data_IF_733237436056
#
_entry.id   IF_733237436056
#
_cell.length_a   1.000
_cell.length_b   1.000
_cell.length_c   1.000
_cell.angle_alpha   90.00
_cell.angle_beta   90.00
_cell.angle_gamma   90.00
#
_symmetry.space_group_name_H-M   'P 1'
#
loop_
_entity.id
_entity.type
_entity.pdbx_description
1 polymer ?
#
# COMPACT_ATOMS: atom_id res chain seq x y z
N UNK A 1 -5.54 -21.95 -6.76
CA UNK A 1 -5.81 -22.25 -6.37
C UNK A 1 -5.76 -20.27 -6.09
N UNK A 2 -5.55 -19.66 -5.28
CA UNK A 2 -5.43 -18.43 -4.78
C UNK A 2 -4.43 -17.80 -5.46
N UNK A 3 -3.79 -18.39 -6.52
CA UNK A 3 -2.92 -16.83 -6.59
C UNK A 3 -3.73 -15.81 -7.07
N UNK A 4 -4.70 -15.80 -7.40
CA UNK A 4 -5.52 -14.62 -8.07
C UNK A 4 -5.93 -13.92 -6.38
N UNK A 5 -6.00 -14.91 -5.19
CA UNK A 5 -6.03 -13.97 -3.91
C UNK A 5 -4.88 -13.49 -3.59
N UNK A 6 -3.38 -13.69 -3.67
CA UNK A 6 -2.34 -12.98 -3.91
C UNK A 6 -2.81 -12.13 -3.94
N UNK A 7 -2.56 -11.91 -5.64
CA UNK A 7 -2.23 -10.52 -6.24
C UNK A 7 -3.43 -10.04 -5.93
N UNK A 8 -4.52 -10.49 -6.38
CA UNK A 8 -5.80 -9.56 -6.13
C UNK A 8 -6.35 -9.05 -4.38
N UNK A 9 -5.54 -10.09 -3.83
CA UNK A 9 -5.81 -9.52 -2.45
C UNK A 9 -5.27 -8.67 -1.89
N UNK A 10 -5.87 -7.84 -0.78
CA UNK A 10 -4.99 -7.05 -0.16
C UNK A 10 -4.36 -7.28 1.14
N UNK A 11 -3.11 -6.82 1.16
CA UNK A 11 -2.61 -7.27 2.31
C UNK A 11 -2.32 -6.44 3.71
N UNK A 12 -2.70 -7.14 4.35
CA UNK A 12 -3.19 -6.33 5.56
C UNK A 12 -1.67 -5.76 6.67
N UNK A 13 -1.61 -4.13 6.36
CA UNK A 13 -0.56 -3.33 6.64
C UNK A 13 -0.84 -2.89 8.10
N UNK A 14 0.61 -2.50 8.87
CA UNK A 14 0.47 -1.66 10.21
C UNK A 14 0.37 -3.33 11.73
N UNK A 15 0.72 -4.38 11.25
CA UNK A 15 0.56 -5.46 11.90
C UNK A 15 1.95 -6.42 12.06
N UNK A 16 2.56 -6.87 13.30
CA UNK A 16 3.84 -7.03 13.11
C UNK A 16 4.13 -8.35 12.80
N UNK A 17 3.15 -9.05 13.19
CA UNK A 17 2.64 -10.36 13.29
C UNK A 17 2.30 -11.05 11.72
N UNK A 18 2.29 -9.86 10.69
CA UNK A 18 2.01 -10.48 9.79
C UNK A 18 3.40 -10.22 8.71
N UNK A 19 4.29 -10.19 9.43
CA UNK A 19 5.44 -9.93 8.56
C UNK A 19 5.80 -10.80 7.37
N UNK A 20 5.93 -12.13 7.90
CA UNK A 20 5.50 -13.49 7.05
C UNK A 20 4.63 -13.31 6.03
N UNK A 21 3.74 -13.05 6.43
CA UNK A 21 2.77 -12.96 5.15
C UNK A 21 2.68 -11.96 4.10
N UNK A 22 3.35 -11.21 4.51
CA UNK A 22 3.97 -10.42 3.74
C UNK A 22 4.94 -10.22 2.89
N UNK A 23 6.07 -11.24 3.94
CA UNK A 23 7.06 -11.54 2.73
C UNK A 23 6.79 -12.71 1.58
N UNK A 24 6.03 -13.73 2.28
CA UNK A 24 5.81 -14.79 1.37
C UNK A 24 4.59 -14.05 0.43
N UNK A 25 3.71 -12.88 0.47
CA UNK A 25 2.88 -12.19 -0.61
C UNK A 25 3.99 -11.75 -1.54
N UNK A 26 5.22 -11.30 -1.00
CA UNK A 26 6.16 -10.35 -1.78
C UNK A 26 6.69 -10.83 -2.98
N UNK A 27 6.89 -12.45 -2.74
CA UNK A 27 7.64 -13.63 -3.42
C UNK A 27 6.76 -13.53 -4.30
N UNK A 28 5.30 -14.17 -4.21
CA UNK A 28 4.49 -13.88 -4.94
C UNK A 28 4.21 -13.19 -5.72
N UNK A 29 4.19 -11.91 -5.46
CA UNK A 29 3.77 -10.66 -5.92
C UNK A 29 4.54 -9.95 -6.53
N UNK A 30 5.93 -10.76 -6.75
CA UNK A 30 7.10 -10.71 -8.08
C UNK A 30 6.66 -10.41 -9.44
N UNK A 31 5.63 -11.04 -9.77
CA UNK A 31 5.35 -11.64 -10.87
C UNK A 31 4.27 -10.97 -11.18
N UNK A 32 3.76 -9.76 -11.05
CA UNK A 32 2.15 -9.37 -10.93
C UNK A 32 2.87 -7.62 -11.07
N UNK A 33 2.37 -7.21 -11.44
CA UNK A 33 2.59 -5.31 -12.00
C UNK A 33 1.88 -4.58 -10.83
N UNK A 34 2.21 -3.31 -10.94
CA UNK A 34 3.34 -2.86 -10.48
C UNK A 34 4.20 -3.72 -9.94
N UNK A 35 5.58 -3.93 -9.31
CA UNK A 35 6.40 -3.89 -8.39
C UNK A 35 6.69 -3.56 -7.40
N UNK A 36 6.11 -3.75 -5.75
CA UNK A 36 6.26 -2.52 -4.72
C UNK A 36 6.79 -2.89 -3.89
N UNK A 37 7.31 -2.00 -2.54
CA UNK A 37 8.26 -2.54 -1.26
C UNK A 37 7.01 -1.79 -0.42
N UNK A 38 7.35 -2.34 0.94
CA UNK A 38 6.56 -2.16 2.06
C UNK A 38 7.46 -2.27 2.94
N UNK A 39 8.00 -1.10 3.48
CA UNK A 39 8.71 -0.40 4.79
C UNK A 39 8.56 0.10 5.81
N UNK A 40 8.93 -0.78 6.67
CA UNK A 40 8.60 0.03 8.22
C UNK A 40 9.49 1.01 8.66
N UNK A 41 9.02 1.91 8.94
CA UNK A 41 10.09 3.54 9.14
C UNK A 41 9.66 3.44 10.82
N UNK A 42 9.15 2.75 11.30
CA UNK A 42 9.43 2.63 12.55
C UNK A 42 7.97 3.80 13.67
N UNK A 43 7.90 3.30 14.38
CA UNK A 43 7.36 4.14 15.36
C UNK A 43 5.65 4.34 14.25
N UNK A 44 5.09 3.34 14.41
CA UNK A 44 3.65 3.32 13.28
C UNK A 44 4.03 3.40 11.88
N UNK A 45 4.98 3.91 11.45
CA UNK A 45 4.91 4.48 10.27
C UNK A 45 5.57 3.48 9.06
N UNK A 46 5.27 3.30 8.36
CA UNK A 46 5.19 2.39 6.71
C UNK A 46 5.37 3.62 5.60
N UNK A 47 6.53 2.75 4.44
CA UNK A 47 5.97 3.04 3.75
C UNK A 47 6.09 2.18 2.38
N UNK A 48 4.84 2.54 1.42
CA UNK A 48 4.97 1.55 0.40
C UNK A 48 5.46 2.66 -1.06
N UNK A 49 6.58 1.59 -1.67
CA UNK A 49 7.03 1.85 -2.73
C UNK A 49 6.90 1.93 -4.04
N UNK A 50 6.46 1.81 -5.13
CA UNK A 50 5.39 1.05 -6.30
C UNK A 50 6.78 2.00 -7.25
N UNK A 51 7.04 1.29 -8.35
CA UNK A 51 7.68 1.39 -9.48
C UNK A 51 6.46 1.31 -10.83
N UNK A 52 6.13 3.17 -11.12
CA UNK A 52 5.70 2.86 -12.00
C UNK A 52 6.36 3.76 -12.82
N UNK A 53 7.27 3.88 -13.14
CA UNK A 53 8.17 4.76 -14.15
C UNK A 53 7.55 4.60 -15.51
N UNK A 54 7.02 5.88 -16.06
CA UNK A 54 6.33 6.44 -17.46
C UNK A 54 5.23 6.66 -16.96
N UNK A 55 4.65 7.10 -15.99
CA UNK A 55 3.14 6.97 -15.71
C UNK A 55 3.47 8.52 -14.87
N UNK A 56 2.52 9.79 -15.08
CA UNK A 56 2.68 10.88 -15.26
C UNK A 56 1.53 11.18 -13.70
N UNK A 57 1.62 11.50 -13.12
CA UNK A 57 1.00 12.14 -11.88
C UNK A 57 -0.63 12.18 -11.77
N UNK A 58 -1.06 12.51 -12.89
CA UNK A 58 -2.37 12.51 -13.64
C UNK A 58 -2.69 11.42 -13.91
N UNK A 59 -2.17 10.39 -13.94
CA UNK A 59 -2.34 8.86 -14.59
C UNK A 59 -2.22 8.03 -13.53
N UNK A 60 -2.14 8.57 -12.52
CA UNK A 60 -2.76 8.25 -11.13
C UNK A 60 -3.41 8.31 -10.11
N UNK A 61 -3.68 7.19 -9.71
CA UNK A 61 -5.00 7.37 -8.06
C UNK A 61 -4.85 7.11 -6.93
N UNK A 62 -4.60 7.27 -6.03
CA UNK A 62 -4.74 6.45 -4.26
C UNK A 62 -5.59 7.27 -3.68
N UNK A 63 -6.25 6.38 -3.39
CA UNK A 63 -7.52 6.81 -2.75
C UNK A 63 -8.01 6.26 -1.29
N UNK A 64 -8.39 6.07 -0.29
CA UNK A 64 -8.32 5.30 0.94
C UNK A 64 -10.05 5.23 1.06
N UNK A 65 -10.88 3.78 0.66
CA UNK A 65 -12.03 3.70 0.67
C UNK A 65 -12.34 3.20 2.30
N UNK A 66 -13.47 3.21 2.94
CA UNK A 66 -14.14 3.08 4.18
C UNK A 66 -12.91 2.99 5.03
N UNK A 67 -12.15 3.81 5.28
CA UNK A 67 -10.66 3.89 6.07
C UNK A 67 -10.06 2.72 6.57
N UNK A 68 -10.66 1.75 5.47
CA UNK A 68 -9.91 0.37 5.57
C UNK A 68 -8.56 0.01 4.18
N UNK A 69 -9.17 0.74 3.07
CA UNK A 69 -8.83 0.12 1.80
C UNK A 69 -8.10 1.22 0.96
N UNK A 70 -6.66 0.96 0.84
CA UNK A 70 -5.78 1.73 -0.14
C UNK A 70 -5.66 1.40 -1.36
N UNK A 71 -6.21 2.18 -2.08
CA UNK A 71 -6.43 1.55 -3.81
C UNK A 71 -5.44 2.61 -4.80
N UNK A 72 -4.78 1.73 -4.86
CA UNK A 72 -3.41 2.18 -5.80
C UNK A 72 -4.14 2.31 -7.29
N UNK A 73 -3.97 3.43 -7.67
CA UNK A 73 -4.96 2.42 -9.37
C UNK A 73 -3.92 3.71 -10.37
N UNK A 74 -3.42 2.65 -11.56
CA UNK A 74 -2.17 3.66 -12.57
C UNK A 74 -3.38 3.23 -13.90
N UNK A 75 -3.59 4.64 -14.80
CA UNK A 75 -4.50 4.33 -15.93
C UNK A 75 -3.20 4.87 -17.18
N UNK A 76 -2.91 4.11 -18.36
CA UNK A 76 -2.16 4.31 -19.28
C UNK A 76 -3.24 3.56 -20.40
N UNK A 77 -2.82 5.10 -21.33
CA UNK A 77 -3.20 4.48 -22.98
C UNK A 77 -1.99 4.21 -23.17
N UNK A 78 -2.30 3.03 -24.38
CA UNK A 78 -2.03 2.13 -24.94
C UNK A 78 -0.77 3.19 -25.87
N UNK A 79 0.50 2.79 -25.76
CA UNK A 79 1.42 3.24 -26.67
C UNK A 79 1.49 2.14 -28.05
N UNK A 80 2.34 2.76 -29.12
CA UNK A 80 2.43 2.07 -29.93
C UNK A 80 3.39 1.05 -29.75
N UNK A 81 2.70 -0.77 -29.81
CA UNK A 81 3.89 -1.42 -29.58
C UNK A 81 5.04 -1.74 -30.84
N UNK A 82 4.39 -1.46 -31.88
CA UNK A 82 4.88 -1.37 -32.85
C UNK A 82 6.35 -1.19 -33.62
N UNK A 83 6.70 -0.23 -32.73
CA UNK A 83 7.87 0.66 -32.79
C UNK A 83 8.85 -0.43 -32.22
N UNK A 84 8.46 -1.51 -31.16
CA UNK A 84 9.83 -2.15 -30.22
C UNK A 84 9.99 -3.74 -31.19
N UNK A 85 10.85 -3.74 -31.41
CA UNK A 85 11.58 -4.96 -31.79
C UNK A 85 11.70 -5.96 -30.56
N UNK A 86 11.59 -5.73 -29.51
CA UNK A 86 11.39 -6.30 -28.10
C UNK A 86 10.88 -5.48 -26.69
N UNK A 87 10.12 -5.89 -26.25
CA UNK A 87 9.31 -5.28 -25.34
C UNK A 87 9.33 -6.09 -23.86
N UNK A 88 10.32 -5.51 -23.02
CA UNK A 88 10.36 -6.25 -21.49
C UNK A 88 9.65 -5.22 -20.50
N UNK A 89 9.20 -3.87 -21.22
CA UNK A 89 8.97 -3.04 -19.88
C UNK A 89 7.12 -3.06 -20.20
N UNK A 90 6.81 -3.13 -19.13
CA UNK A 90 5.28 -3.33 -18.97
C UNK A 90 4.49 -2.03 -18.94
N UNK A 91 4.09 -1.35 -20.09
CA UNK A 91 3.50 0.06 -19.64
C UNK A 91 1.88 -0.29 -19.81
N UNK A 92 0.83 -0.76 -18.61
CA UNK A 92 -0.51 -0.99 -18.90
C UNK A 92 -0.95 -1.04 -17.60
N UNK A 93 -2.00 -0.39 -17.45
CA UNK A 93 -3.06 -0.04 -16.19
C UNK A 93 -2.45 -1.10 -15.04
N UNK A 94 -3.52 -0.63 -13.91
CA UNK A 94 -2.93 -1.60 -12.92
C UNK A 94 -4.10 -1.09 -11.53
N UNK A 95 -4.42 -2.06 -11.17
CA UNK A 95 -5.05 -1.59 -9.69
C UNK A 95 -4.47 -2.38 -8.53
N UNK A 96 -3.81 -1.84 -7.11
CA UNK A 96 -3.49 -2.41 -6.06
C UNK A 96 -4.54 -2.17 -5.38
N UNK A 97 -4.61 -3.18 -3.98
CA UNK A 97 -5.19 -2.64 -2.88
C UNK A 97 -4.54 -3.38 -1.70
N UNK A 98 -4.46 -2.52 -0.73
CA UNK A 98 -4.34 -3.49 0.64
C UNK A 98 -4.88 -2.73 1.57
N UNK A 99 -5.25 -3.58 2.80
CA UNK A 99 -6.11 -3.38 3.87
C UNK A 99 -5.26 -2.76 4.83
N UNK A 100 -5.70 -1.49 5.45
CA UNK A 100 -5.41 -0.76 6.21
C UNK A 100 -5.71 -1.68 7.51
N UNK A 101 -4.81 -1.32 8.97
CA UNK A 101 -4.97 -1.88 9.75
C UNK A 101 -5.47 -0.56 10.24
N UNK A 102 -6.63 -0.81 11.71
CA UNK A 102 -7.35 -0.13 12.45
C UNK A 102 -6.68 1.10 12.63
N UNK A 103 -7.00 2.43 11.99
CA UNK A 103 -6.01 3.74 12.56
C UNK A 103 -5.26 4.16 11.85
N UNK A 104 -4.51 3.28 10.95
CA UNK A 104 -3.80 3.48 9.97
C UNK A 104 -4.00 4.67 8.65
N UNK A 105 -3.51 5.73 8.49
CA UNK A 105 -3.97 6.95 7.71
C UNK A 105 -3.12 7.31 6.78
N UNK A 106 -3.10 7.68 5.63
CA UNK A 106 -2.27 8.00 4.49
C UNK A 106 -1.58 9.18 4.93
N UNK A 107 -0.33 9.51 4.89
CA UNK A 107 0.21 10.88 5.73
C UNK A 107 0.56 11.28 4.26
N UNK A 108 0.72 11.25 3.10
CA UNK A 108 0.81 11.93 1.81
C UNK A 108 1.57 10.44 1.00
N UNK A 109 1.47 11.04 -1.07
CA UNK A 109 2.19 10.47 -1.34
C UNK A 109 3.12 11.04 -2.62
N UNK A 110 3.86 10.66 -2.99
CA UNK A 110 5.07 11.81 -3.56
C UNK A 110 5.65 10.55 -5.24
N UNK A 111 6.00 11.22 -5.76
CA UNK A 111 6.27 10.53 -7.01
C UNK A 111 7.14 11.00 -7.52
N UNK A 112 8.52 10.38 -7.36
CA UNK A 112 9.60 10.85 -7.85
C UNK A 112 10.74 9.67 -8.56
N UNK A 113 10.99 10.13 -9.56
CA UNK A 113 12.09 9.16 -10.44
C UNK A 113 11.62 7.91 -10.68
N UNK A 114 10.22 7.82 -10.74
CA UNK A 114 9.72 6.76 -11.91
C UNK A 114 9.23 5.90 -10.11
N UNK A 115 9.31 6.54 -9.01
CA UNK A 115 8.72 5.77 -7.91
C UNK A 115 7.46 6.23 -7.39
N UNK A 116 6.86 5.46 -6.85
CA UNK A 116 5.70 6.35 -6.25
C UNK A 116 5.58 6.06 -4.80
N UNK A 117 6.14 6.70 -3.82
CA UNK A 117 5.79 6.66 -2.35
C UNK A 117 4.34 7.37 -2.06
N UNK A 118 4.05 5.87 -0.77
CA UNK A 118 2.73 7.04 -0.43
C UNK A 118 3.60 6.02 1.40
N UNK A 119 3.42 7.29 2.26
CA UNK A 119 3.77 7.28 3.64
C UNK A 119 2.28 7.05 4.48
N UNK A 120 2.20 6.28 5.03
CA UNK A 120 1.48 5.86 6.27
C UNK A 120 1.31 5.77 7.30
N UNK A 121 0.84 6.13 8.43
CA UNK A 121 1.17 6.02 9.46
C UNK A 121 0.10 5.67 10.46
N UNK A 122 0.15 5.25 11.47
CA UNK A 122 -0.75 4.64 12.67
C UNK A 122 -0.48 5.77 14.24
N UNK A 123 -1.32 6.55 13.99
CA UNK A 123 -1.12 7.28 15.11
C UNK A 123 -1.37 6.86 16.74
N UNK A 124 -0.63 6.72 17.21
CA UNK A 124 -0.91 6.40 19.04
C UNK A 124 -2.47 6.25 19.53
N UNK A 125 -2.95 5.32 19.66
CA UNK A 125 -4.01 5.57 20.05
C UNK A 125 -4.08 6.48 21.48
N UNK A 126 -4.96 7.41 21.72
CA UNK A 126 -5.05 8.21 22.76
C UNK A 126 -5.36 7.31 23.37
N UNK A 127 -4.38 7.31 25.01
CA UNK A 127 -4.73 6.44 25.70
C UNK A 127 -5.35 7.28 26.50
N UNK A 128 -6.99 7.17 26.33
CA UNK A 128 -7.70 7.43 27.43
C UNK A 128 -7.84 6.85 28.55
N UNK A 129 -6.62 6.93 29.08
CA UNK A 129 -7.08 6.54 31.05
C UNK A 129 -7.45 7.24 31.99
N UNK A 130 -8.59 7.11 31.98
CA UNK A 130 -9.23 7.56 33.45
C UNK A 130 -9.25 6.86 34.35
N UNK A 131 -8.72 7.51 35.68
CA UNK A 131 -8.72 7.26 36.88
C UNK A 131 -10.18 7.19 37.72
N UNK A 132 -10.56 5.86 37.82
CA UNK A 132 -11.60 6.08 38.66
C UNK A 132 -11.26 6.82 40.59
N UNK A 133 -11.81 7.22 41.24
CA UNK A 133 -11.91 7.57 42.22
C UNK A 133 -12.83 6.32 43.44
N UNK A 134 -11.82 6.28 44.11
CA UNK A 134 -12.43 4.83 44.89
C UNK A 134 -13.21 5.60 46.25
N UNK A 135 -14.36 4.87 46.36
CA UNK A 135 -15.39 5.90 47.80
C UNK A 135 -15.30 4.88 48.79
N UNK A 136 -15.25 5.29 49.54
CA UNK A 136 -15.90 4.27 51.02
C UNK A 136 -16.76 4.74 51.32
N UNK A 137 -17.65 3.23 51.49
CA UNK A 137 -18.74 3.19 51.97
C UNK A 137 -18.91 2.77 53.80
N UNK A 138 -19.86 3.50 54.36
CA UNK A 138 -19.27 3.86 55.82
C UNK A 138 -19.34 4.89 56.44
#
# INVERSE_FOLDING_TARGET
>A
MNRSLVFDSPFLLGFDHTRSLIERAAKAAAESYPPYNVEDRGEGALRITLAVAGFTPDQLQVTVEDDRQLVVAGKREGGSEEAYLHRGIAARGFIRTFVLADGMKVDGAVLAHGLLHIDLVRPEPERLVQRIPIKTAG
#
